data_IF_521490024954
#
_entry.id   IF_521490024954
#
_cell.length_a   1.000
_cell.length_b   1.000
_cell.length_c   1.000
_cell.angle_alpha   90.00
_cell.angle_beta   90.00
_cell.angle_gamma   90.00
#
_symmetry.space_group_name_H-M   'P 1'
#
loop_
_entity.id
_entity.type
_entity.pdbx_description
1 polymer ?
#
# COMPACT_ATOMS: atom_id res chain seq x y z
N UNK A 1 -7.14 11.65 -9.54
CA UNK A 1 -5.77 11.18 -8.42
C UNK A 1 -6.44 10.77 -7.11
N UNK A 2 -7.26 11.47 -6.44
CA UNK A 2 -8.14 10.58 -4.87
C UNK A 2 -8.90 8.90 -5.53
N UNK A 3 -9.43 8.59 -6.31
CA UNK A 3 -9.53 7.54 -6.51
C UNK A 3 -8.93 6.19 -6.82
N UNK A 4 -7.55 6.72 -7.62
CA UNK A 4 -6.77 5.54 -7.36
C UNK A 4 -5.89 5.46 -6.26
N UNK A 5 -5.86 6.89 -5.64
CA UNK A 5 -4.92 6.66 -4.31
C UNK A 5 -5.83 5.67 -2.74
N UNK A 6 -6.96 5.49 -3.21
CA UNK A 6 -8.22 4.65 -2.45
C UNK A 6 -7.50 3.29 -2.63
N UNK A 7 -6.46 3.13 -3.70
CA UNK A 7 -5.87 1.22 -4.18
C UNK A 7 -4.99 1.22 -4.17
N UNK A 8 -3.94 1.85 -5.13
CA UNK A 8 -2.36 1.62 -5.06
C UNK A 8 -1.82 1.47 -3.78
N UNK A 9 -2.00 2.21 -2.91
CA UNK A 9 -1.27 1.99 -1.41
C UNK A 9 -1.49 0.79 -0.76
N UNK A 10 -2.71 0.16 -0.47
CA UNK A 10 -2.79 -1.61 -0.35
C UNK A 10 -1.86 -2.28 -1.28
N UNK A 11 -2.17 -1.83 -2.50
CA UNK A 11 -1.23 -3.09 -3.37
C UNK A 11 0.09 -2.47 -3.28
N UNK A 12 0.58 -1.64 -3.04
CA UNK A 12 1.71 -1.67 -2.56
C UNK A 12 2.76 -2.45 -1.46
N UNK A 13 1.78 -2.00 -0.54
CA UNK A 13 2.10 -2.33 1.01
C UNK A 13 1.87 -4.08 0.90
N UNK A 14 0.98 -4.26 -0.51
CA UNK A 14 1.14 -6.15 -0.32
C UNK A 14 2.55 -6.47 -0.43
N UNK A 15 2.82 -5.42 -1.83
CA UNK A 15 4.07 -6.04 -2.77
C UNK A 15 5.35 -6.07 -1.79
N UNK A 16 5.19 -4.72 -1.02
CA UNK A 16 6.55 -4.75 -0.06
C UNK A 16 6.52 -5.92 1.24
N UNK A 17 5.75 -6.46 1.59
CA UNK A 17 5.52 -7.59 2.35
C UNK A 17 5.72 -8.54 1.71
N UNK A 18 5.55 -9.12 0.69
CA UNK A 18 5.86 -10.26 -0.27
C UNK A 18 7.45 -10.19 -0.52
N UNK A 19 7.98 -8.69 -0.56
CA UNK A 19 9.94 -8.57 -0.77
C UNK A 19 9.52 -9.38 0.26
N UNK A 20 9.58 -8.54 1.17
CA UNK A 20 10.08 -8.58 2.85
C UNK A 20 10.41 -9.93 3.29
N UNK A 21 9.41 -10.54 3.11
CA UNK A 21 9.40 -12.03 3.27
C UNK A 21 8.77 -11.82 4.74
N UNK A 22 8.52 -13.65 5.86
CA UNK A 22 8.08 -13.59 6.75
C UNK A 22 8.48 -13.18 8.12
N UNK A 23 9.79 -13.07 7.93
CA UNK A 23 10.48 -12.08 8.82
C UNK A 23 10.00 -11.11 9.66
N UNK A 24 9.77 -10.17 8.48
CA UNK A 24 8.66 -8.22 8.72
C UNK A 24 8.13 -8.64 10.16
N UNK A 25 7.00 -9.60 9.81
CA UNK A 25 6.29 -9.98 11.34
C UNK A 25 6.80 -10.98 12.21
N UNK A 26 7.74 -11.36 12.27
CA UNK A 26 7.93 -12.52 13.18
C UNK A 26 9.20 -12.26 13.99
N UNK A 27 10.14 -10.64 13.61
CA UNK A 27 11.20 -10.52 13.79
C UNK A 27 11.21 -10.11 15.60
N UNK A 28 11.97 -10.49 16.19
CA UNK A 28 12.22 -10.39 17.66
C UNK A 28 12.00 -8.84 17.69
N UNK A 29 12.31 -8.34 19.51
CA UNK A 29 11.78 -7.57 19.88
C UNK A 29 13.58 -6.47 19.67
N UNK A 30 13.59 -5.49 19.90
CA UNK A 30 14.82 -4.74 20.03
C UNK A 30 15.54 -5.02 21.85
N UNK A 31 14.72 -5.48 22.47
CA UNK A 31 14.85 -6.14 24.03
C UNK A 31 15.89 -7.59 23.75
N UNK A 32 15.35 -8.31 23.15
CA UNK A 32 16.11 -9.34 22.51
C UNK A 32 17.10 -9.25 21.82
N UNK A 33 17.18 -8.17 20.57
CA UNK A 33 18.46 -7.86 20.33
C UNK A 33 19.51 -7.42 21.13
N UNK A 34 18.98 -7.23 21.84
CA UNK A 34 20.11 -6.11 23.09
C UNK A 34 20.58 -7.51 24.64
N UNK A 35 19.86 -7.68 24.13
CA UNK A 35 19.99 -9.41 25.38
C UNK A 35 21.24 -9.74 24.93
N UNK A 36 21.77 -9.74 26.28
CA UNK A 36 23.73 -10.96 26.28
C UNK A 36 23.73 -12.28 25.56
N UNK A 37 23.11 -12.50 26.18
CA UNK A 37 22.86 -14.27 25.58
C UNK A 37 21.74 -14.22 24.06
N UNK A 38 20.92 -13.47 24.07
CA UNK A 38 20.28 -13.79 22.67
C UNK A 38 20.50 -13.14 21.40
N UNK A 39 20.89 -11.79 21.86
CA UNK A 39 21.51 -10.71 20.63
C UNK A 39 22.61 -11.46 20.02
N UNK A 40 23.96 -12.09 20.46
CA UNK A 40 24.55 -13.06 19.61
C UNK A 40 24.25 -14.28 18.93
N UNK A 41 22.74 -14.51 19.45
CA UNK A 41 22.59 -15.27 18.60
C UNK A 41 21.36 -15.19 17.05
N UNK A 42 20.50 -13.92 18.06
CA UNK A 42 19.91 -13.51 16.69
C UNK A 42 20.91 -12.62 15.43
N UNK A 43 21.78 -12.27 16.04
CA UNK A 43 23.38 -11.58 14.92
C UNK A 43 23.51 -12.55 13.95
N UNK A 44 23.72 -14.00 14.36
CA UNK A 44 24.11 -14.87 13.74
C UNK A 44 22.93 -15.31 13.11
N UNK A 45 22.00 -15.71 13.10
CA UNK A 45 20.85 -16.51 12.71
C UNK A 45 20.06 -15.40 11.59
N UNK A 46 20.08 -14.14 12.05
CA UNK A 46 19.14 -13.44 11.23
C UNK A 46 20.04 -12.19 10.26
N UNK A 47 21.16 -12.44 9.92
CA UNK A 47 21.89 -12.25 8.96
C UNK A 47 21.72 -12.87 7.49
N UNK A 48 22.24 -12.01 6.87
CA UNK A 48 21.58 -11.49 5.07
C UNK A 48 22.80 -12.02 4.30
N UNK A 49 22.54 -11.18 3.59
CA UNK A 49 24.13 -11.48 2.46
C UNK A 49 25.33 -10.42 2.73
N UNK A 50 26.42 -11.27 2.92
CA UNK A 50 27.76 -10.67 3.09
C UNK A 50 27.66 -9.35 3.41
N UNK A 51 28.53 -8.60 3.96
CA UNK A 51 28.72 -6.82 3.65
C UNK A 51 27.60 -6.03 4.35
N UNK A 52 26.15 -6.84 5.27
CA UNK A 52 24.93 -5.87 5.51
C UNK A 52 24.75 -6.28 6.91
N UNK A 53 25.39 -5.40 7.88
CA UNK A 53 24.97 -5.65 8.75
C UNK A 53 23.56 -5.91 9.50
N UNK A 54 23.29 -6.73 10.12
CA UNK A 54 22.10 -7.60 10.15
C UNK A 54 21.39 -6.49 11.22
N UNK A 55 22.04 -5.92 12.18
CA UNK A 55 20.54 -4.87 12.55
C UNK A 55 20.04 -3.65 11.72
N UNK A 56 21.23 -3.22 10.43
CA UNK A 56 20.35 -2.68 9.27
C UNK A 56 19.58 -3.22 9.18
N UNK A 57 19.06 -4.54 8.21
CA UNK A 57 17.95 -5.60 7.78
C UNK A 57 16.87 -5.73 8.42
N UNK A 58 17.27 -5.52 9.99
CA UNK A 58 16.55 -5.27 11.41
C UNK A 58 15.33 -4.44 11.17
N UNK A 59 16.08 -2.68 10.87
CA UNK A 59 15.83 -1.56 10.90
C UNK A 59 14.66 -1.35 9.13
N UNK A 60 15.35 -1.97 8.28
CA UNK A 60 14.45 -1.94 7.52
C UNK A 60 13.39 -2.62 7.29
N UNK A 61 13.07 -4.17 7.73
CA UNK A 61 11.78 -4.73 8.15
C UNK A 61 10.83 -3.86 8.86
N UNK A 62 11.64 -3.54 10.04
CA UNK A 62 10.46 -2.68 10.82
C UNK A 62 10.00 -1.54 10.13
N UNK A 63 10.47 -1.05 9.61
CA UNK A 63 10.35 0.23 8.78
C UNK A 63 9.28 -0.42 8.06
N UNK A 64 9.21 -1.48 6.77
CA UNK A 64 7.95 -2.10 6.08
C UNK A 64 6.92 -2.76 6.86
N UNK A 65 7.09 -3.19 8.20
CA UNK A 65 5.99 -3.18 9.38
C UNK A 65 5.44 -2.21 9.66
N UNK A 66 6.21 -0.95 10.28
CA UNK A 66 5.38 0.36 10.43
C UNK A 66 4.91 1.15 9.39
N UNK A 67 5.03 1.22 8.07
CA UNK A 67 4.05 1.91 7.17
C UNK A 67 2.84 0.94 6.90
N UNK A 68 3.26 -0.47 6.85
CA UNK A 68 1.85 -1.77 6.31
C UNK A 68 1.01 -1.66 7.37
N UNK A 69 1.40 -2.33 8.47
CA UNK A 69 0.50 -2.72 9.75
C UNK A 69 0.55 -1.78 10.51
N UNK A 70 1.63 -0.89 11.17
CA UNK A 70 2.21 -0.18 12.20
C UNK A 70 1.45 1.05 12.40
N UNK A 71 2.26 2.08 12.85
CA UNK A 71 1.36 3.10 13.14
C UNK A 71 1.32 4.51 11.78
N UNK A 72 2.31 4.18 10.75
CA UNK A 72 2.15 4.77 9.57
C UNK A 72 1.66 4.51 8.33
N UNK A 73 0.79 2.89 8.97
CA UNK A 73 -0.14 2.66 7.82
C UNK A 73 -1.51 3.61 8.15
N UNK A 74 -1.60 3.72 9.92
CA UNK A 74 -2.98 4.56 9.38
C UNK A 74 -3.04 5.58 8.76
N UNK A 75 -1.87 6.10 8.19
CA UNK A 75 -2.11 7.41 7.05
C UNK A 75 -1.87 6.77 5.62
N UNK A 76 -0.77 5.72 5.99
CA UNK A 76 -1.04 5.57 4.80
C UNK A 76 -1.63 4.62 3.81
N UNK A 77 -2.66 3.78 4.37
CA UNK A 77 -3.73 3.05 4.06
C UNK A 77 -5.17 3.56 4.36
N UNK A 78 -5.71 3.85 5.43
CA UNK A 78 -6.84 4.00 6.11
C UNK A 78 -7.25 5.83 5.69
N UNK A 79 -6.03 6.63 5.59
CA UNK A 79 -6.58 7.74 5.23
C UNK A 79 -6.09 8.32 3.81
N UNK A 80 -5.67 7.33 3.16
CA UNK A 80 -5.23 7.11 2.05
C UNK A 80 -7.01 6.62 1.39
N UNK A 81 -7.51 5.57 1.75
CA UNK A 81 -9.12 5.19 1.62
C UNK A 81 -9.88 6.55 2.08
N UNK A 82 -9.54 7.46 3.14
CA UNK A 82 -11.19 7.91 3.59
C UNK A 82 -10.67 9.56 3.63
N UNK A 83 -9.55 10.23 3.84
CA UNK A 83 -9.11 11.69 3.55
C UNK A 83 -9.98 12.12 2.01
N UNK A 84 -10.50 13.43 2.72
CA UNK A 84 -11.05 13.83 1.55
C UNK A 84 -12.54 13.33 1.09
N UNK A 85 -12.84 12.48 1.81
CA UNK A 85 -13.81 11.87 1.45
C UNK A 85 -13.59 10.13 1.08
N UNK A 86 -14.65 9.16 1.52
CA UNK A 86 -14.40 7.62 0.87
C UNK A 86 -14.51 7.80 -0.53
N UNK A 87 -14.39 6.28 -0.90
CA UNK A 87 -14.35 6.03 -2.36
C UNK A 87 -15.25 6.21 -3.11
N UNK A 88 -16.86 6.22 -2.22
CA UNK A 88 -17.75 6.50 -3.37
C UNK A 88 -18.35 8.13 -3.56
N UNK A 89 -17.87 8.71 -2.52
CA UNK A 89 -18.04 10.05 -2.53
C UNK A 89 -16.93 10.72 -4.20
N UNK A 90 -15.73 10.12 -4.06
CA UNK A 90 -15.27 10.83 -5.76
C UNK A 90 -16.24 9.61 -7.03
N UNK A 91 -16.65 8.35 -6.78
CA UNK A 91 -17.44 8.00 -7.65
C UNK A 91 -19.00 8.87 -8.17
N UNK A 92 -19.76 9.27 -7.04
CA UNK A 92 -20.48 9.96 -7.36
C UNK A 92 -19.99 11.53 -8.20
N UNK A 93 -18.65 12.26 -7.61
CA UNK A 93 -18.42 13.55 -8.32
C UNK A 93 -18.46 13.53 -9.53
N UNK A 94 -17.29 12.00 -9.86
CA UNK A 94 -16.92 11.88 -11.53
C UNK A 94 -18.51 11.32 -12.67
N UNK A 95 -19.36 10.54 -11.62
CA UNK A 95 -20.26 10.45 -12.87
C UNK A 95 -20.86 11.78 -12.80
N UNK A 96 -21.40 12.71 -12.16
CA UNK A 96 -21.73 14.10 -12.54
C UNK A 96 -21.14 15.15 -13.37
N UNK A 97 -19.82 14.67 -13.29
CA UNK A 97 -18.97 15.83 -14.34
C UNK A 97 -18.24 14.56 -15.74
N UNK A 98 -19.17 13.79 -15.56
CA UNK A 98 -18.38 12.62 -16.68
C UNK A 98 -18.85 12.83 -18.17
N UNK A 99 -19.72 13.49 -18.25
CA UNK A 99 -20.84 14.08 -19.58
C UNK A 99 -21.11 12.67 -20.24
N UNK A 100 -22.04 11.61 -19.27
CA UNK A 100 -22.32 10.40 -20.01
C UNK A 100 -23.20 10.55 -21.39
N UNK A 101 -24.21 11.40 -21.21
CA UNK A 101 -25.18 12.17 -22.59
C UNK A 101 -23.82 12.15 -23.92
N UNK A 102 -23.20 12.94 -23.58
CA UNK A 102 -21.98 13.04 -24.84
C UNK A 102 -21.51 12.22 -25.41
N UNK A 103 -20.97 11.19 -24.31
CA UNK A 103 -20.74 9.66 -24.92
C UNK A 103 -21.26 9.06 -25.28
N UNK A 104 -22.93 9.13 -25.03
CA UNK A 104 -24.00 8.20 -25.20
C UNK A 104 -24.09 8.73 -27.12
N UNK A 105 -24.03 9.72 -27.50
CA UNK A 105 -24.45 10.50 -28.81
C UNK A 105 -22.52 9.63 -29.54
N UNK A 106 -21.62 10.17 -28.77
CA UNK A 106 -20.31 9.37 -29.88
C UNK A 106 -21.01 8.27 -30.20
N UNK A 107 -20.84 7.28 -29.45
CA UNK A 107 -21.35 5.80 -29.37
C UNK A 107 -22.18 5.49 -30.54
N UNK A 108 -23.23 6.18 -30.20
CA UNK A 108 -24.37 5.90 -31.69
C UNK A 108 -23.99 6.63 -32.65
N UNK A 109 -23.43 7.66 -32.80
CA UNK A 109 -22.55 7.98 -34.10
C UNK A 109 -22.09 6.84 -34.63
N UNK A 110 -20.82 6.33 -33.83
CA UNK A 110 -19.83 5.17 -34.67
C UNK A 110 -20.70 3.98 -34.98
N UNK A 111 -21.92 4.04 -34.04
CA UNK A 111 -22.83 2.80 -34.31
C UNK A 111 -23.63 2.80 -35.33
N UNK A 112 -24.01 3.90 -36.39
CA UNK A 112 -24.80 4.16 -37.40
C UNK A 112 -26.16 4.14 -36.71
N UNK A 113 -26.00 4.46 -35.26
CA UNK A 113 -27.85 4.28 -35.02
C UNK A 113 -27.90 6.30 -34.82
N UNK A 114 -29.05 6.25 -35.94
CA UNK A 114 -29.43 7.62 -35.87
C UNK A 114 -30.32 7.85 -34.89
N UNK A 115 -30.47 9.13 -34.05
CA UNK A 115 -31.44 9.71 -32.79
C UNK A 115 -32.75 9.90 -33.72
N UNK A 116 -33.97 9.15 -33.65
CA UNK A 116 -34.90 9.45 -33.97
C UNK A 116 -35.53 10.51 -33.55
N UNK A 117 -35.65 12.00 -33.91
CA UNK A 117 -36.78 12.91 -33.43
C UNK A 117 -37.85 12.89 -32.66
#
# INVERSE_FOLDING_TARGET
CKHNVTRFPYEIGRLAQDLAGGIMVTLPSEKEWKHAEVGPLLEKYLKGREGVPTEHRMRALRLIENMTLGRNAVGYLTESMHGAGSPQAQRIQIARQSNLEEKKRLAKRLAGIEDED
#
